data_IF_643756473284
#
_entry.id   IF_643756473284
#
_cell.length_a   1.000
_cell.length_b   1.000
_cell.length_c   1.000
_cell.angle_alpha   90.00
_cell.angle_beta   90.00
_cell.angle_gamma   90.00
#
_symmetry.space_group_name_H-M   'P 1'
#
loop_
_entity.id
_entity.type
_entity.pdbx_description
1 polymer ?
#
# COMPACT_ATOMS: atom_id res chain seq x y z
N UNK A 1 -4.79 62.39 -12.93
CA UNK A 1 -4.11 61.20 -12.51
C UNK A 1 -5.38 59.88 -12.22
N UNK A 2 -6.04 59.15 -12.46
CA UNK A 2 -7.17 58.66 -12.09
C UNK A 2 -6.17 57.14 -10.68
N UNK A 3 -6.54 57.43 -9.49
CA UNK A 3 -6.99 56.44 -8.41
C UNK A 3 -7.57 55.11 -9.09
N UNK A 4 -7.24 54.39 -9.03
CA UNK A 4 -8.09 52.74 -9.01
C UNK A 4 -8.22 52.02 -7.72
N UNK A 5 -8.77 52.44 -6.91
CA UNK A 5 -9.36 51.33 -6.32
C UNK A 5 -10.14 50.28 -6.48
N UNK A 6 -9.49 48.97 -6.06
CA UNK A 6 -10.18 47.46 -6.34
C UNK A 6 -10.69 47.02 -5.19
N UNK A 7 -11.92 47.43 -5.26
CA UNK A 7 -12.91 46.55 -4.14
C UNK A 7 -12.86 45.29 -4.14
N UNK A 8 -12.20 44.44 -3.20
CA UNK A 8 -12.56 43.15 -2.86
C UNK A 8 -14.08 42.82 -2.86
N UNK A 9 -14.79 41.92 -3.60
CA UNK A 9 -16.14 41.41 -4.08
C UNK A 9 -15.98 40.41 -2.88
N UNK A 10 -17.09 40.66 -1.65
CA UNK A 10 -17.57 39.39 -0.73
C UNK A 10 -18.38 38.72 -1.80
N UNK A 11 -18.77 37.20 -2.03
CA UNK A 11 -20.21 36.47 -2.19
C UNK A 11 -20.21 35.67 -0.67
N UNK A 12 -21.20 35.87 -0.65
CA UNK A 12 -21.62 34.66 0.47
C UNK A 12 -23.32 34.34 0.14
N UNK A 13 -23.40 33.32 0.84
CA UNK A 13 -24.95 32.42 0.76
C UNK A 13 -25.19 31.58 -0.84
N UNK A 14 -25.15 30.34 -0.69
CA UNK A 14 -26.41 29.51 -1.00
C UNK A 14 -26.19 28.29 -0.07
N UNK A 15 -27.23 28.52 0.56
CA UNK A 15 -27.96 26.58 1.91
C UNK A 15 -27.36 25.69 0.67
N UNK A 16 -26.99 24.67 1.30
CA UNK A 16 -26.82 23.32 1.00
C UNK A 16 -26.82 22.08 1.82
N UNK A 17 -27.35 22.23 3.07
CA UNK A 17 -27.23 21.24 4.20
C UNK A 17 -28.20 19.60 3.57
N UNK A 18 -26.85 19.47 3.37
CA UNK A 18 -27.10 17.50 3.87
C UNK A 18 -26.91 17.15 4.38
N UNK A 19 -27.31 16.55 5.60
CA UNK A 19 -27.13 15.56 6.63
C UNK A 19 -27.23 14.15 5.81
N UNK A 20 -26.07 14.22 5.56
CA UNK A 20 -25.79 12.63 5.16
C UNK A 20 -25.45 12.38 6.47
N UNK A 21 -26.01 11.05 7.19
CA UNK A 21 -25.96 10.53 8.59
C UNK A 21 -24.71 9.45 7.82
N UNK A 22 -23.33 10.00 8.61
CA UNK A 22 -22.21 8.94 8.76
C UNK A 22 -22.62 7.99 9.54
N UNK A 23 -23.84 7.21 9.44
CA UNK A 23 -23.74 5.99 10.23
C UNK A 23 -22.50 4.94 9.98
N UNK A 24 -21.48 5.42 10.37
CA UNK A 24 -20.09 4.55 10.77
C UNK A 24 -20.64 3.05 11.04
N UNK A 25 -20.05 2.35 9.71
CA UNK A 25 -20.68 0.96 9.66
C UNK A 25 -19.92 0.33 10.77
N UNK A 26 -20.35 -0.20 12.00
CA UNK A 26 -20.08 -0.84 12.95
C UNK A 26 -18.75 -1.68 12.37
N UNK A 27 -17.96 -1.90 13.64
CA UNK A 27 -16.69 -2.90 13.28
C UNK A 27 -16.98 -3.94 13.13
N UNK A 28 -16.46 -4.52 12.15
CA UNK A 28 -17.06 -6.28 11.19
C UNK A 28 -16.44 -6.77 12.94
N UNK A 29 -17.24 -7.35 13.86
CA UNK A 29 -16.88 -8.43 14.88
C UNK A 29 -15.93 -9.54 14.41
N UNK A 30 -14.91 -10.27 15.44
CA UNK A 30 -14.03 -10.45 15.06
C UNK A 30 -14.21 -12.23 14.49
N UNK A 31 -15.65 -12.81 14.85
CA UNK A 31 -16.39 -14.13 14.70
C UNK A 31 -16.94 -13.97 13.30
N UNK A 32 -17.18 -13.00 12.85
CA UNK A 32 -17.88 -13.02 11.50
C UNK A 32 -16.59 -12.68 10.55
N UNK A 33 -15.56 -12.13 10.94
CA UNK A 33 -14.12 -12.17 9.76
C UNK A 33 -13.72 -13.52 9.44
N UNK A 34 -13.89 -14.16 11.15
CA UNK A 34 -13.22 -15.55 10.93
C UNK A 34 -14.43 -16.68 9.66
N UNK A 35 -14.97 -16.11 9.88
CA UNK A 35 -16.19 -17.37 9.12
C UNK A 35 -15.90 -17.10 7.44
N UNK A 36 -15.91 -15.63 7.47
CA UNK A 36 -15.30 -15.22 6.20
C UNK A 36 -14.20 -15.95 5.51
N UNK A 37 -13.29 -15.63 6.10
CA UNK A 37 -11.88 -16.41 6.31
C UNK A 37 -12.01 -17.89 5.63
N UNK A 38 -12.64 -18.41 6.70
CA UNK A 38 -13.06 -20.18 6.51
C UNK A 38 -13.61 -20.48 5.69
N UNK A 39 -14.94 -19.57 5.23
CA UNK A 39 -15.08 -19.85 3.51
C UNK A 39 -14.39 -19.26 2.41
N UNK A 40 -13.25 -18.75 2.61
CA UNK A 40 -12.08 -18.14 1.38
C UNK A 40 -12.57 -16.94 0.86
N UNK A 41 -14.18 -16.28 1.38
CA UNK A 41 -14.48 -15.18 1.15
C UNK A 41 -13.19 -14.40 0.95
N UNK A 42 -12.29 -14.08 2.02
CA UNK A 42 -11.16 -13.05 2.38
C UNK A 42 -9.79 -13.90 2.86
N UNK A 43 -8.56 -12.99 2.84
CA UNK A 43 -7.62 -13.92 2.59
C UNK A 43 -7.43 -14.23 4.24
N UNK A 44 -6.74 -15.16 4.72
CA UNK A 44 -6.21 -15.66 5.99
C UNK A 44 -4.77 -14.78 6.32
N UNK A 45 -5.13 -13.46 6.83
CA UNK A 45 -3.84 -13.00 6.65
C UNK A 45 -3.46 -12.84 8.40
N UNK A 46 -1.84 -12.86 8.94
CA UNK A 46 -1.58 -12.80 9.95
C UNK A 46 -1.82 -11.43 10.88
N UNK A 47 -2.49 -11.35 11.73
CA UNK A 47 -2.71 -9.98 12.16
C UNK A 47 -1.98 -9.83 13.78
N UNK A 48 -0.94 -10.71 13.97
CA UNK A 48 -0.09 -10.64 15.11
C UNK A 48 0.42 -9.24 15.21
N UNK A 49 0.69 -8.96 16.50
CA UNK A 49 1.70 -7.57 16.64
C UNK A 49 3.20 -7.70 16.11
N UNK A 50 3.76 -8.41 15.84
CA UNK A 50 5.47 -8.82 15.05
C UNK A 50 5.01 -8.27 14.02
N UNK A 51 6.14 -7.00 13.90
CA UNK A 51 6.12 -6.37 12.80
C UNK A 51 6.60 -7.18 11.36
N UNK A 52 7.61 -8.09 11.19
CA UNK A 52 7.97 -9.34 10.55
C UNK A 52 6.95 -10.24 10.23
N UNK A 53 6.01 -10.79 11.30
CA UNK A 53 5.65 -11.55 10.91
C UNK A 53 6.70 -12.95 10.49
N UNK A 54 5.37 -13.83 10.14
CA UNK A 54 5.91 -15.18 10.21
C UNK A 54 6.37 -15.49 8.25
N UNK A 55 7.92 -15.58 8.86
CA UNK A 55 8.98 -15.71 7.15
C UNK A 55 9.49 -17.11 7.71
N UNK A 56 8.59 -17.92 6.79
CA UNK A 56 9.09 -19.42 7.55
C UNK A 56 10.56 -20.06 6.47
N UNK A 57 10.60 -19.78 4.99
CA UNK A 57 11.34 -20.14 4.79
C UNK A 57 12.71 -18.36 3.61
N UNK A 58 12.66 -17.78 4.96
CA UNK A 58 13.33 -16.81 4.80
C UNK A 58 13.72 -15.84 3.80
N UNK A 59 12.86 -16.35 2.85
CA UNK A 59 13.02 -15.60 1.03
C UNK A 59 12.03 -13.91 1.50
N UNK A 60 11.94 -13.28 2.73
CA UNK A 60 11.59 -11.71 3.02
C UNK A 60 10.63 -11.37 2.56
N UNK A 61 9.46 -12.68 2.14
CA UNK A 61 8.14 -12.40 2.19
C UNK A 61 7.15 -13.38 3.57
N UNK A 62 6.46 -12.63 3.85
CA UNK A 62 5.31 -12.92 4.68
C UNK A 62 4.95 -14.12 4.57
N UNK A 63 4.70 -15.58 4.96
CA UNK A 63 3.90 -16.24 4.58
C UNK A 63 2.47 -16.41 4.06
N UNK A 64 1.75 -15.40 4.51
CA UNK A 64 0.03 -15.37 4.73
C UNK A 64 0.22 -14.52 3.43
N UNK A 65 1.01 -13.25 3.21
CA UNK A 65 0.70 -12.99 1.91
C UNK A 65 1.58 -13.62 1.18
N UNK A 66 2.51 -14.66 0.78
CA UNK A 66 2.77 -15.24 -0.35
C UNK A 66 1.52 -16.45 -0.65
N UNK A 67 1.29 -17.00 0.71
CA UNK A 67 -0.07 -17.87 0.17
C UNK A 67 -1.30 -17.33 -0.38
N UNK A 68 -1.16 -15.61 0.02
CA UNK A 68 -2.48 -15.02 -0.76
C UNK A 68 -2.03 -14.68 -2.26
N UNK A 69 -1.14 -14.23 -2.73
CA UNK A 69 -0.22 -13.90 -3.61
C UNK A 69 -0.32 -15.19 -4.85
N UNK A 70 -0.12 -16.40 -4.19
CA UNK A 70 -0.28 -17.48 -4.91
C UNK A 70 -1.56 -18.04 -5.70
N UNK A 71 -2.44 -18.11 -4.24
CA UNK A 71 -3.79 -18.06 -4.68
C UNK A 71 -4.18 -17.16 -5.88
N UNK A 72 -4.15 -15.91 -6.05
CA UNK A 72 -4.63 -15.11 -6.58
C UNK A 72 -3.95 -14.78 -8.16
N UNK A 73 -2.59 -15.15 -8.08
CA UNK A 73 -2.10 -15.15 -9.28
C UNK A 73 -1.38 -15.91 -9.63
N UNK A 74 -2.45 -16.90 -10.75
CA UNK A 74 -1.79 -17.93 -11.73
C UNK A 74 -0.41 -17.83 -13.18
N UNK A 75 -0.88 -16.38 -13.82
CA UNK A 75 0.75 -15.99 -14.76
C UNK A 75 1.95 -15.54 -13.45
N UNK A 76 2.56 -16.53 -13.83
CA UNK A 76 3.93 -16.24 -13.21
C UNK A 76 4.75 -15.27 -13.56
N UNK A 77 4.44 -14.29 -14.33
CA UNK A 77 5.31 -12.41 -14.26
C UNK A 77 4.32 -12.08 -13.00
N UNK A 78 3.18 -11.97 -13.39
CA UNK A 78 2.83 -11.34 -12.49
C UNK A 78 2.77 -11.48 -10.86
N UNK A 79 2.75 -13.15 -10.72
CA UNK A 79 3.46 -13.87 -9.60
C UNK A 79 4.59 -13.07 -8.42
N UNK A 80 5.46 -13.28 -9.66
CA UNK A 80 7.33 -12.36 -9.63
C UNK A 80 6.50 -10.98 -8.99
N UNK A 81 6.27 -10.59 -9.79
CA UNK A 81 5.69 -8.89 -9.48
C UNK A 81 5.30 -8.45 -8.31
N UNK A 82 4.53 -9.31 -7.84
CA UNK A 82 3.93 -8.87 -6.64
C UNK A 82 4.82 -9.53 -5.42
N UNK A 83 5.24 -10.85 -5.46
CA UNK A 83 6.46 -11.38 -4.97
C UNK A 83 7.79 -10.08 -4.28
N UNK A 84 8.05 -9.46 -5.44
CA UNK A 84 9.02 -8.75 -5.61
C UNK A 84 8.25 -6.96 -4.61
N UNK A 85 7.01 -6.89 -4.66
CA UNK A 85 6.48 -5.97 -3.99
C UNK A 85 6.16 -6.19 -2.64
N UNK A 86 5.88 -7.54 -2.48
CA UNK A 86 6.07 -8.02 -0.82
C UNK A 86 7.31 -8.13 -0.41
N UNK A 87 8.48 -8.87 -1.13
CA UNK A 87 9.56 -8.48 -0.35
C UNK A 87 9.86 -6.94 -0.01
N UNK A 88 9.94 -6.13 -0.58
CA UNK A 88 10.23 -4.40 -0.67
C UNK A 88 9.67 -3.97 0.20
N UNK A 89 7.81 -4.42 0.42
CA UNK A 89 7.31 -3.94 1.80
C UNK A 89 7.89 -4.51 2.88
N UNK A 90 8.42 -5.94 3.15
CA UNK A 90 8.53 -6.49 4.31
C UNK A 90 10.43 -5.50 4.87
N UNK A 91 11.26 -4.90 4.01
CA UNK A 91 11.90 -4.06 4.18
C UNK A 91 11.83 -3.33 5.04
N UNK A 92 10.12 -2.36 5.03
CA UNK A 92 9.85 -1.50 5.70
C UNK A 92 9.51 -1.35 7.23
N UNK A 93 9.47 -2.38 7.33
CA UNK A 93 9.60 -3.41 8.76
C UNK A 93 10.84 -3.25 9.69
N UNK A 94 11.84 -3.68 9.08
CA UNK A 94 13.03 -4.08 9.77
C UNK A 94 14.22 -2.97 9.33
N UNK A 95 13.94 -2.04 8.62
CA UNK A 95 14.75 -0.70 7.97
C UNK A 95 14.94 0.05 9.26
N UNK A 96 16.66 0.39 9.68
CA UNK A 96 16.55 1.55 10.25
C UNK A 96 15.70 3.11 10.36
N UNK A 97 15.09 3.61 10.94
CA UNK A 97 14.65 4.69 10.39
C UNK A 97 15.35 5.93 10.40
N UNK A 98 16.55 6.00 11.22
CA UNK A 98 17.67 6.93 11.59
C UNK A 98 19.00 6.95 10.53
N UNK A 99 18.78 5.84 9.61
CA UNK A 99 19.97 5.77 8.75
C UNK A 99 18.92 5.96 7.70
N UNK A 100 18.95 7.44 7.04
CA UNK A 100 18.55 8.05 5.57
C UNK A 100 18.84 7.06 4.50
N UNK A 101 20.18 6.73 4.50
CA UNK A 101 20.57 6.01 3.44
C UNK A 101 19.97 4.89 3.11
N UNK A 102 19.55 4.35 4.26
CA UNK A 102 18.81 2.66 4.43
C UNK A 102 17.48 2.99 4.07
N UNK A 103 17.26 3.95 4.08
CA UNK A 103 15.54 4.63 4.05
C UNK A 103 15.27 4.51 3.00
N UNK A 104 16.42 5.55 2.32
CA UNK A 104 16.28 5.85 1.00
C UNK A 104 16.32 4.45 -0.12
N UNK A 105 17.17 3.73 0.01
CA UNK A 105 17.22 2.70 -0.44
C UNK A 105 16.39 1.53 -0.30
N UNK A 106 15.22 1.52 0.60
CA UNK A 106 14.33 0.57 1.00
C UNK A 106 13.09 1.04 -0.34
N UNK A 107 12.93 2.84 -0.28
CA UNK A 107 12.53 3.32 -1.13
C UNK A 107 12.47 3.40 -2.27
N UNK A 108 14.10 2.77 -2.80
CA UNK A 108 14.17 2.59 -4.54
C UNK A 108 13.95 1.20 -4.54
N UNK A 109 13.92 0.41 -3.91
CA UNK A 109 13.23 -0.93 -4.17
C UNK A 109 11.77 -0.69 -3.97
N UNK A 110 10.76 -0.12 -3.19
CA UNK A 110 9.54 -0.01 -3.35
C UNK A 110 9.11 0.31 -4.70
N UNK A 111 9.64 1.23 -5.20
CA UNK A 111 9.67 2.29 -6.35
C UNK A 111 9.97 1.19 -7.79
N UNK A 112 11.21 0.55 -8.05
CA UNK A 112 11.41 -0.39 -8.45
C UNK A 112 10.56 -1.81 -8.88
N UNK A 113 9.78 -2.15 -7.89
CA UNK A 113 8.71 -3.01 -7.23
C UNK A 113 7.59 -2.36 -7.85
N UNK A 114 7.04 -1.64 -7.57
CA UNK A 114 6.12 -0.88 -8.32
C UNK A 114 6.03 -0.46 -9.64
N UNK A 115 6.98 0.07 -10.34
CA UNK A 115 7.58 -0.09 -11.65
C UNK A 115 7.26 -1.12 -12.13
N UNK A 116 7.63 -2.67 -11.48
CA UNK A 116 7.67 -3.67 -12.17
C UNK A 116 5.60 -3.96 -12.33
N UNK A 117 5.24 -3.63 -11.44
CA UNK A 117 3.88 -4.15 -11.22
C UNK A 117 3.57 -3.52 -12.40
N UNK A 118 3.15 -2.06 -12.47
CA UNK A 118 2.97 -1.30 -14.05
C UNK A 118 3.33 -1.93 -15.13
N UNK A 119 4.72 -2.76 -15.36
CA UNK A 119 5.40 -3.29 -16.66
C UNK A 119 4.78 -4.66 -17.05
N UNK A 120 4.21 -5.26 -15.54
CA UNK A 120 3.76 -6.47 -16.00
C UNK A 120 1.55 -6.44 -15.56
N UNK A 121 1.15 -5.25 -15.18
CA UNK A 121 -0.28 -5.46 -15.31
C UNK A 121 -0.37 -4.09 -16.28
N UNK A 122 0.09 -3.87 -16.90
CA UNK A 122 -0.47 -2.64 -17.80
C UNK A 122 -1.16 -3.23 -19.07
N UNK A 123 -1.93 -2.51 -20.02
CA UNK A 123 -3.40 -2.05 -20.60
C UNK A 123 -3.67 -4.17 -21.36
N UNK A 124 -4.53 -4.45 -20.87
CA UNK A 124 -4.81 -6.11 -21.96
C UNK A 124 -4.80 -7.08 -21.37
N UNK A 125 -4.85 -6.75 -20.15
CA UNK A 125 -4.57 -7.94 -18.94
C UNK A 125 -6.24 -7.43 -18.10
N UNK A 126 -6.98 -8.77 -18.57
CA UNK A 126 -8.43 -8.81 -18.09
C UNK A 126 -8.95 -8.78 -16.80
N UNK A 127 -7.45 -8.71 -15.88
CA UNK A 127 -7.58 -9.09 -14.88
C UNK A 127 -7.98 -8.01 -13.44
N UNK A 128 -7.03 -7.17 -13.53
CA UNK A 128 -6.90 -6.46 -12.60
C UNK A 128 -5.98 -5.26 -12.56
N UNK A 129 -6.36 -3.46 -12.41
CA UNK A 129 -5.27 -2.70 -12.66
C UNK A 129 -4.13 -2.82 -12.01
N UNK A 130 -2.92 -2.38 -12.45
CA UNK A 130 -1.43 -2.13 -12.03
C UNK A 130 -1.75 -1.69 -10.49
N UNK A 131 -2.32 0.04 -10.81
CA UNK A 131 -2.44 0.55 -9.27
C UNK A 131 -3.31 -0.06 -8.33
N UNK A 132 -4.06 -0.98 -8.73
CA UNK A 132 -5.31 -1.96 -7.89
C UNK A 132 -3.94 -3.21 -6.69
N UNK A 133 -3.44 -3.77 -7.75
CA UNK A 133 -2.67 -4.35 -7.03
C UNK A 133 -1.54 -3.52 -6.57
N UNK A 134 -1.15 -2.50 -6.93
CA UNK A 134 0.20 -1.81 -5.69
C UNK A 134 -0.66 -1.95 -4.12
N UNK A 135 -1.77 -1.02 -4.40
CA UNK A 135 -2.82 -0.70 -3.19
C UNK A 135 -3.25 -1.87 -2.27
N UNK A 136 -3.35 -3.22 -2.74
CA UNK A 136 -3.84 -4.28 -2.28
C UNK A 136 -2.75 -4.81 -1.33
N UNK A 137 -1.51 -5.04 -2.20
CA UNK A 137 -0.05 -5.36 -1.43
C UNK A 137 0.40 -4.48 -0.25
N UNK A 138 0.21 -3.65 -0.52
CA UNK A 138 0.36 -2.65 0.51
C UNK A 138 -0.55 -2.46 1.77
N UNK A 139 -2.17 -2.86 1.70
CA UNK A 139 -2.51 -3.10 2.68
C UNK A 139 -2.82 -4.11 3.54
N UNK A 140 -2.60 -5.27 2.54
CA UNK A 140 -2.67 -6.62 3.49
C UNK A 140 -0.88 -6.67 3.81
N UNK A 141 -0.08 -5.98 3.63
CA UNK A 141 1.22 -6.00 4.16
C UNK A 141 0.53 -4.90 5.45
N UNK A 142 -0.33 -3.93 5.88
CA UNK A 142 0.13 -2.92 6.41
C UNK A 142 -1.28 -3.64 7.52
N UNK A 143 -1.82 -4.58 7.42
CA UNK A 143 -3.37 -4.70 8.03
C UNK A 143 -3.18 -4.64 9.66
N UNK A 144 -2.43 -4.54 10.10
CA UNK A 144 -2.95 -4.25 12.02
C UNK A 144 -1.91 -3.00 12.00
N UNK A 145 -2.60 -1.94 13.05
CA UNK A 145 -2.40 -1.22 14.14
C UNK A 145 -0.60 -0.75 13.85
N UNK A 146 0.29 -2.12 14.43
CA UNK A 146 1.42 -1.77 14.37
C UNK A 146 2.08 -1.71 13.15
N UNK A 147 1.82 -2.63 12.02
CA UNK A 147 2.26 -2.27 11.04
C UNK A 147 2.33 -0.88 9.88
N UNK A 148 0.89 -0.61 9.95
CA UNK A 148 0.63 0.78 9.16
C UNK A 148 1.30 1.99 10.17
N UNK A 149 1.45 2.22 11.64
CA UNK A 149 1.72 3.38 12.48
C UNK A 149 3.66 3.01 11.75
N UNK A 150 4.42 1.92 11.46
CA UNK A 150 5.25 1.56 11.19
C UNK A 150 5.86 2.35 9.80
N UNK A 151 4.54 1.44 8.57
CA UNK A 151 4.79 2.45 7.50
C UNK A 151 4.77 3.50 7.13
N UNK A 152 3.94 4.71 8.44
CA UNK A 152 3.59 6.27 7.74
C UNK A 152 4.96 6.57 8.76
N UNK A 153 5.87 6.09 9.95
CA UNK A 153 6.78 6.92 10.23
C UNK A 153 8.14 6.34 9.33
N UNK A 154 7.78 4.98 8.70
CA UNK A 154 8.99 5.08 6.85
C UNK A 154 8.96 6.12 6.21
N UNK A 155 7.11 6.69 5.73
CA UNK A 155 6.81 7.89 4.96
C UNK A 155 7.75 9.40 5.50
N UNK A 156 7.39 9.02 6.91
CA UNK A 156 7.90 10.56 7.33
C UNK A 156 9.61 10.85 7.89
N UNK A 157 10.18 9.42 7.62
CA UNK A 157 11.39 9.44 7.69
C UNK A 157 11.96 10.25 5.87
N UNK A 158 11.23 9.65 5.31
CA UNK A 158 11.50 10.39 3.83
C UNK A 158 11.24 11.75 3.35
N UNK A 159 10.51 12.55 4.45
CA UNK A 159 10.39 13.70 4.08
C UNK A 159 11.10 14.48 3.78
N UNK A 160 10.67 15.28 2.65
CA UNK A 160 11.62 16.17 1.99
C UNK A 160 13.07 15.94 1.03
N UNK A 161 12.70 14.24 1.24
CA UNK A 161 13.28 13.57 0.44
C UNK A 161 12.96 13.87 -0.99
N UNK A 162 14.04 13.57 -2.13
CA UNK A 162 13.05 13.39 -3.73
C UNK A 162 14.24 12.09 -4.34
N UNK A 163 13.67 11.27 -5.35
CA UNK A 163 13.92 10.18 -5.82
C UNK A 163 13.51 10.31 -7.53
N UNK A 164 14.38 9.61 -8.04
CA UNK A 164 13.80 9.03 -9.43
C UNK A 164 13.46 8.09 -10.10
N UNK A 165 12.12 8.34 -10.72
CA UNK A 165 11.17 7.32 -11.36
C UNK A 165 12.18 6.34 -12.06
N UNK A 166 12.13 5.13 -11.16
CA UNK A 166 12.65 4.08 -12.36
C UNK A 166 12.46 3.99 -13.48
N UNK A 167 13.59 3.24 -14.61
CA UNK A 167 13.83 3.17 -15.97
C UNK A 167 14.10 1.70 -16.44
N UNK A 168 13.64 1.46 -17.60
CA UNK A 168 13.71 0.42 -18.38
C UNK A 168 13.04 -0.78 -17.37
N UNK A 169 13.45 -2.44 -17.70
CA UNK A 169 12.85 -3.11 -16.67
C UNK A 169 13.44 -3.76 -15.29
N UNK A 170 12.67 -3.21 -14.31
CA UNK A 170 12.55 -3.37 -13.04
C UNK A 170 12.59 -4.19 -12.89
N UNK A 171 11.47 -5.62 -13.29
CA UNK A 171 11.47 -7.02 -12.54
C UNK A 171 12.42 -7.27 -11.99
N UNK A 172 12.59 -8.79 -11.40
CA UNK A 172 13.83 -9.06 -10.99
C UNK A 172 13.78 -11.23 -11.08
#
# INVERSE_FOLDING_TARGET
>A
MLSLSGLLTACLDSSGGSSGNSEATPPVSTPAMAALEESGEIPRLDRSTDLAGLDTDQDGVRDDIQTHIDSHYTDQAQRNAALQAARAMQEVFSVDLHDLVAVKEVNRRLARADHCIYLVFEEGNDNKPAAEVSRELEAIATNTRERLERYLEFNKALDGTSWAMPRGNTCE
#
